data_IF_509098998022
#
_entry.id   IF_509098998022
#
_cell.length_a   1.000
_cell.length_b   1.000
_cell.length_c   1.000
_cell.angle_alpha   90.00
_cell.angle_beta   90.00
_cell.angle_gamma   90.00
#
_symmetry.space_group_name_H-M   'P 1'
#
loop_
_entity.id
_entity.type
_entity.pdbx_description
1 polymer ?
#
# COMPACT_ATOMS: atom_id res chain seq x y z
N UNK A 1 55.22 -44.78 6.76
CA UNK A 1 54.91 -45.80 6.36
C UNK A 1 52.88 -45.45 7.10
N UNK A 2 52.25 -46.04 6.51
CA UNK A 2 50.91 -45.71 7.46
C UNK A 2 50.03 -47.16 7.72
N UNK A 3 49.67 -47.06 8.87
CA UNK A 3 48.33 -47.72 9.13
C UNK A 3 47.81 -48.34 10.76
N UNK A 4 46.99 -47.42 11.19
CA UNK A 4 45.50 -47.78 11.62
C UNK A 4 45.57 -49.27 12.63
N UNK A 5 44.11 -49.10 12.99
CA UNK A 5 43.06 -48.80 13.00
C UNK A 5 42.29 -47.46 14.55
N UNK A 6 41.17 -47.57 15.10
CA UNK A 6 39.77 -48.34 14.29
C UNK A 6 38.74 -47.50 15.21
N UNK A 7 37.11 -47.42 14.71
CA UNK A 7 36.29 -46.92 15.62
C UNK A 7 36.10 -45.67 15.12
N UNK A 8 34.57 -45.37 15.40
CA UNK A 8 33.31 -46.12 15.03
C UNK A 8 32.19 -45.18 15.24
N UNK A 9 31.44 -44.65 13.94
CA UNK A 9 29.86 -44.16 14.00
C UNK A 9 29.25 -43.75 15.41
N UNK A 10 27.92 -42.70 15.12
CA UNK A 10 26.92 -42.01 14.96
C UNK A 10 26.45 -41.14 14.65
N UNK A 11 25.36 -41.29 14.46
CA UNK A 11 24.32 -40.87 13.77
C UNK A 11 23.32 -39.17 13.90
N UNK A 12 23.48 -38.29 13.94
CA UNK A 12 23.18 -37.62 14.47
C UNK A 12 22.24 -36.35 13.20
N UNK A 13 21.22 -36.82 12.31
CA UNK A 13 20.15 -36.45 11.57
C UNK A 13 20.96 -35.02 10.55
N UNK A 14 20.48 -35.56 9.12
CA UNK A 14 20.51 -34.69 8.31
C UNK A 14 19.52 -33.42 8.61
N UNK A 15 20.00 -32.36 8.98
CA UNK A 15 19.00 -31.58 9.05
C UNK A 15 18.60 -30.93 7.65
N UNK A 16 17.31 -31.26 7.22
CA UNK A 16 16.57 -30.83 5.88
C UNK A 16 17.15 -29.76 5.53
N UNK A 17 17.07 -29.86 3.68
CA UNK A 17 17.77 -28.54 3.37
C UNK A 17 16.61 -27.45 3.16
N UNK A 18 16.30 -26.87 4.45
CA UNK A 18 15.28 -25.63 4.09
C UNK A 18 15.34 -24.60 3.76
N UNK A 19 14.87 -24.11 2.22
CA UNK A 19 15.42 -23.70 1.56
C UNK A 19 14.99 -22.23 2.16
N UNK A 20 15.70 -22.06 2.74
CA UNK A 20 15.90 -20.67 4.16
C UNK A 20 16.49 -19.14 3.74
N UNK A 21 15.96 -18.40 2.34
CA UNK A 21 16.91 -17.32 1.97
C UNK A 21 17.59 -16.25 3.09
N UNK A 22 18.15 -15.70 2.28
CA UNK A 22 18.68 -14.10 2.93
C UNK A 22 18.05 -12.94 2.72
N UNK A 23 17.96 -11.77 3.56
CA UNK A 23 17.15 -11.05 2.92
C UNK A 23 17.58 -10.13 1.19
N UNK A 24 18.92 -10.69 1.20
CA UNK A 24 19.70 -10.25 0.14
C UNK A 24 19.32 -10.93 -1.23
N UNK A 25 18.77 -12.33 -0.92
CA UNK A 25 17.64 -13.35 -1.75
C UNK A 25 16.92 -13.13 -2.30
N UNK A 26 16.22 -13.07 -1.38
CA UNK A 26 14.77 -12.52 -1.24
C UNK A 26 14.27 -11.34 -2.48
N UNK A 27 15.47 -10.44 -1.81
CA UNK A 27 15.16 -9.44 -2.90
C UNK A 27 15.15 -9.12 -4.25
N UNK A 28 16.36 -9.66 -4.46
CA UNK A 28 16.44 -10.34 -5.89
C UNK A 28 15.72 -11.24 -6.41
N UNK A 29 14.54 -12.32 -5.98
CA UNK A 29 13.38 -12.82 -5.99
C UNK A 29 12.69 -12.19 -6.82
N UNK A 30 12.25 -11.15 -5.37
CA UNK A 30 11.16 -10.07 -5.70
C UNK A 30 11.41 -9.17 -7.02
N UNK A 31 12.66 -9.00 -7.45
CA UNK A 31 12.68 -7.45 -7.78
C UNK A 31 12.50 -7.87 -9.41
N UNK A 32 12.38 -9.06 -9.59
CA UNK A 32 11.79 -9.48 -11.17
C UNK A 32 10.32 -9.01 -11.05
N UNK A 33 9.73 -8.83 -10.22
CA UNK A 33 7.96 -8.60 -10.45
C UNK A 33 8.20 -6.90 -9.90
N UNK A 34 9.29 -6.38 -9.13
CA UNK A 34 8.99 -5.43 -8.09
C UNK A 34 10.34 -4.52 -8.35
N UNK A 35 11.04 -3.87 -9.11
CA UNK A 35 12.02 -3.66 -8.93
C UNK A 35 12.65 -2.22 -8.38
N UNK A 36 11.67 -1.60 -7.65
CA UNK A 36 11.58 -0.73 -6.73
C UNK A 36 11.85 -0.76 -5.22
N UNK A 37 11.42 -2.17 -5.11
CA UNK A 37 11.39 -2.96 -3.78
C UNK A 37 12.71 -2.92 -3.26
N UNK A 38 12.63 -2.43 -2.49
CA UNK A 38 13.91 -2.42 -1.00
C UNK A 38 14.04 -3.33 0.11
N UNK A 39 15.36 -3.55 0.70
CA UNK A 39 15.66 -3.98 1.75
C UNK A 39 15.04 -3.16 2.84
N UNK A 40 14.61 -2.23 3.13
CA UNK A 40 14.10 -0.97 3.87
C UNK A 40 12.45 -1.52 3.76
N UNK A 41 11.79 -1.77 2.68
CA UNK A 41 10.48 -2.08 2.22
C UNK A 41 10.12 -3.35 3.04
N UNK A 42 10.90 -4.29 2.53
CA UNK A 42 10.96 -6.06 3.19
C UNK A 42 10.62 -5.92 4.42
N UNK A 43 11.72 -4.90 5.54
CA UNK A 43 11.75 -5.09 6.82
C UNK A 43 10.89 -4.18 7.41
N UNK A 44 10.31 -3.42 6.43
CA UNK A 44 9.53 -2.76 7.10
C UNK A 44 7.87 -3.61 6.78
N UNK A 45 7.23 -4.17 5.91
CA UNK A 45 6.51 -5.65 5.88
C UNK A 45 6.41 -6.12 6.98
N UNK A 46 7.69 -6.87 7.58
CA UNK A 46 7.86 -7.43 8.76
C UNK A 46 7.75 -7.40 10.12
N UNK A 47 7.94 -5.53 10.32
CA UNK A 47 8.21 -4.95 11.10
C UNK A 47 6.34 -4.86 11.62
N UNK A 48 5.50 -4.62 10.53
CA UNK A 48 4.28 -4.41 10.22
C UNK A 48 3.99 -6.22 10.50
N UNK A 49 4.25 -7.28 10.87
CA UNK A 49 3.68 -8.33 10.75
C UNK A 49 3.09 -9.02 9.83
N UNK A 50 3.34 -8.43 8.53
CA UNK A 50 2.97 -9.48 7.49
C UNK A 50 3.37 -10.79 6.89
N UNK A 51 4.71 -10.72 7.40
CA UNK A 51 5.54 -12.42 7.74
C UNK A 51 5.82 -12.32 9.02
N UNK A 52 6.59 -13.37 9.39
CA UNK A 52 7.64 -14.02 10.63
C UNK A 52 8.18 -14.64 10.41
N UNK A 53 9.73 -13.75 9.53
CA UNK A 53 11.07 -15.07 9.07
C UNK A 53 11.53 -15.18 10.26
N UNK A 54 12.15 -16.57 10.37
CA UNK A 54 12.86 -17.28 11.41
C UNK A 54 14.17 -16.02 11.49
N UNK A 55 14.69 -16.56 12.58
CA UNK A 55 16.10 -16.23 13.46
C UNK A 55 16.69 -16.89 13.50
N UNK A 56 17.90 -16.68 13.12
CA UNK A 56 19.31 -17.87 13.14
C UNK A 56 19.47 -17.51 15.10
N UNK A 57 20.20 -18.33 15.58
CA UNK A 57 20.47 -18.31 17.10
C UNK A 57 21.91 -16.83 16.97
N UNK A 58 22.34 -16.45 16.03
CA UNK A 58 22.97 -15.40 16.20
C UNK A 58 21.98 -13.88 15.31
N UNK A 59 20.67 -13.80 15.28
CA UNK A 59 19.93 -13.09 14.91
C UNK A 59 19.70 -12.67 13.75
N UNK A 60 20.16 -13.56 12.41
CA UNK A 60 19.60 -13.41 11.52
C UNK A 60 18.56 -13.78 10.81
N UNK A 61 18.23 -13.19 9.80
CA UNK A 61 16.75 -13.48 9.16
C UNK A 61 16.79 -14.27 8.14
N UNK A 62 16.14 -14.99 7.82
CA UNK A 62 15.79 -16.87 7.40
C UNK A 62 14.36 -16.64 6.78
N UNK A 63 14.17 -16.48 5.56
CA UNK A 63 12.78 -16.45 5.11
C UNK A 63 12.60 -17.44 4.11
N UNK A 64 11.21 -18.29 4.41
CA UNK A 64 10.83 -18.95 3.40
C UNK A 64 10.23 -19.23 2.24
N UNK A 65 10.04 -20.12 1.45
CA UNK A 65 9.53 -20.04 0.39
C UNK A 65 8.39 -19.37 0.51
N UNK A 66 7.29 -19.43 1.75
CA UNK A 66 6.06 -19.11 2.19
C UNK A 66 6.03 -17.37 2.53
N UNK A 67 7.24 -17.05 2.69
CA UNK A 67 7.32 -15.88 3.43
C UNK A 67 7.52 -14.90 1.95
N UNK A 68 8.03 -15.48 0.85
CA UNK A 68 8.52 -14.67 -0.38
C UNK A 68 6.93 -14.53 -1.10
N UNK A 69 6.83 -15.82 -1.03
CA UNK A 69 5.05 -15.86 -1.61
C UNK A 69 4.50 -14.57 -1.05
N UNK A 70 4.47 -15.02 -0.09
CA UNK A 70 3.34 -13.63 1.30
C UNK A 70 3.75 -12.36 0.97
N UNK A 71 4.88 -11.99 0.65
CA UNK A 71 5.54 -11.13 0.26
C UNK A 71 5.44 -10.40 -0.67
N UNK A 72 5.45 -11.62 -2.07
CA UNK A 72 4.76 -11.26 -3.57
C UNK A 72 3.39 -10.52 -3.61
N UNK A 73 2.36 -11.17 -2.05
CA UNK A 73 1.12 -11.19 -2.40
C UNK A 73 0.61 -9.86 -1.83
N UNK A 74 1.72 -9.66 -0.91
CA UNK A 74 1.62 -8.13 -0.19
C UNK A 74 1.59 -6.94 -1.19
N UNK A 75 2.75 -7.13 -1.64
CA UNK A 75 3.39 -6.30 -2.96
C UNK A 75 2.37 -5.93 -4.10
N UNK A 76 1.74 -7.09 -4.94
CA UNK A 76 0.71 -6.56 -5.70
C UNK A 76 -0.39 -6.27 -5.24
N UNK A 77 -1.13 -6.62 -4.16
CA UNK A 77 -1.98 -6.01 -3.61
C UNK A 77 -1.77 -4.24 -3.24
N UNK A 78 -0.80 -3.80 -2.76
CA UNK A 78 -0.02 -2.43 -2.38
C UNK A 78 -0.14 -2.04 -3.93
N UNK A 79 0.48 -2.55 -4.81
CA UNK A 79 0.74 -2.01 -6.35
C UNK A 79 -0.63 -1.80 -7.06
N UNK A 80 -1.62 -2.93 -7.15
CA UNK A 80 -2.93 -2.86 -8.20
C UNK A 80 -4.17 -2.57 -7.58
N UNK A 81 -4.12 -2.16 -6.06
CA UNK A 81 -5.02 -2.15 -4.92
C UNK A 81 -4.79 -0.80 -4.26
N UNK A 82 -3.65 -0.46 -3.68
CA UNK A 82 -3.16 0.43 -2.80
C UNK A 82 -3.62 0.46 -1.59
N UNK A 83 -3.78 -0.69 -0.75
CA UNK A 83 -4.63 -1.01 -0.01
C UNK A 83 -3.93 -0.81 1.13
N UNK A 84 -4.41 -0.49 2.59
CA UNK A 84 -3.88 0.01 4.18
C UNK A 84 -3.21 -1.38 4.43
N UNK A 85 -1.64 -1.62 5.13
CA UNK A 85 -1.20 -2.62 5.41
C UNK A 85 -2.07 -3.74 5.69
N UNK A 86 -2.87 -2.89 7.01
CA UNK A 86 -4.06 -3.56 8.18
C UNK A 86 -5.05 -4.59 7.50
N UNK A 87 -5.58 -3.97 6.46
CA UNK A 87 -6.62 -4.71 5.42
C UNK A 87 -5.76 -5.69 4.67
N UNK A 88 -4.25 -5.41 4.11
CA UNK A 88 -3.67 -6.63 3.56
C UNK A 88 -3.76 -7.68 4.48
N UNK A 89 -3.31 -7.70 5.70
CA UNK A 89 -2.79 -8.57 6.46
C UNK A 89 -4.50 -9.53 7.34
N UNK A 90 -5.50 -8.73 7.20
CA UNK A 90 -6.98 -9.06 7.42
C UNK A 90 -7.13 -10.07 6.56
N UNK A 91 -6.76 -10.24 5.08
CA UNK A 91 -6.98 -9.96 4.20
C UNK A 91 -6.82 -11.95 3.54
N UNK A 92 -5.20 -11.52 4.74
CA UNK A 92 -4.19 -12.72 3.81
C UNK A 92 -4.34 -13.47 5.00
N UNK A 93 -4.42 -13.35 6.97
CA UNK A 93 -4.95 -14.37 7.21
C UNK A 93 -6.39 -15.05 6.96
N UNK A 94 -7.56 -14.36 6.36
CA UNK A 94 -8.55 -14.82 6.03
C UNK A 94 -8.31 -16.31 4.90
N UNK A 95 -7.73 -15.54 4.07
CA UNK A 95 -7.02 -17.03 2.90
C UNK A 95 -6.61 -17.96 3.49
N UNK A 96 -5.83 -17.81 4.81
CA UNK A 96 -4.92 -18.99 5.30
C UNK A 96 -6.02 -19.62 6.01
N UNK A 97 -7.00 -18.91 6.51
CA UNK A 97 -8.06 -20.02 7.28
C UNK A 97 -9.14 -20.52 6.10
N UNK A 98 -8.78 -20.54 4.76
CA UNK A 98 -9.46 -21.13 3.97
C UNK A 98 -11.06 -20.46 4.04
N UNK A 99 -11.02 -18.98 4.02
CA UNK A 99 -12.12 -17.58 3.72
C UNK A 99 -11.60 -17.24 2.45
N UNK A 100 -13.10 -17.81 1.66
CA UNK A 100 -12.78 -16.74 0.53
C UNK A 100 -13.41 -15.34 0.55
N UNK A 101 -12.47 -14.75 1.35
CA UNK A 101 -12.22 -13.19 1.28
C UNK A 101 -12.45 -12.43 -0.08
N UNK A 102 -13.12 -11.91 -0.86
CA UNK A 102 -12.85 -11.07 -2.18
C UNK A 102 -11.60 -10.31 -1.54
N UNK A 103 -11.17 -9.25 -2.88
CA UNK A 103 -10.49 -8.45 -2.43
C UNK A 103 -11.17 -7.62 -2.01
N UNK A 104 -10.29 -6.89 -0.91
CA UNK A 104 -11.27 -5.37 -0.44
C UNK A 104 -10.69 -4.40 -1.36
N UNK A 105 -11.62 -3.76 -2.46
CA UNK A 105 -11.25 -2.96 -3.29
C UNK A 105 -11.39 -1.43 -2.96
N UNK A 106 -10.67 -0.89 -2.30
CA UNK A 106 -10.73 0.98 -2.27
C UNK A 106 -10.55 1.30 -3.53
N UNK A 107 -11.54 1.85 -4.02
CA UNK A 107 -11.74 2.76 -5.25
C UNK A 107 -11.53 2.36 -6.42
N UNK A 108 -11.96 0.67 -6.76
CA UNK A 108 -12.37 0.41 -7.93
C UNK A 108 -13.88 -0.25 -7.99
N UNK A 109 -14.45 0.81 -8.86
CA UNK A 109 -16.11 0.64 -9.41
C UNK A 109 -16.10 -0.28 -10.22
N UNK A 110 -16.22 -1.61 -10.30
CA UNK A 110 -16.25 -2.10 -11.38
C UNK A 110 -17.80 -3.30 -11.27
N UNK A 111 -18.84 -2.89 -12.34
CA UNK A 111 -20.14 -3.41 -12.56
C UNK A 111 -20.63 -4.08 -11.46
N UNK A 112 -21.21 -3.02 -10.61
CA UNK A 112 -23.08 -3.22 -10.76
C UNK A 112 -23.77 -3.85 -9.77
N UNK A 113 -22.80 -4.13 -8.10
CA UNK A 113 -23.88 -4.62 -7.44
C UNK A 113 -23.30 -4.13 -5.87
N UNK A 114 -24.54 -3.73 -4.92
CA UNK A 114 -23.85 -2.94 -3.80
C UNK A 114 -24.01 -3.75 -2.85
N UNK A 115 -23.37 -4.42 -2.39
CA UNK A 115 -23.30 -4.69 -0.72
C UNK A 115 -22.11 -3.68 -0.18
N UNK A 116 -22.83 -3.40 0.61
CA UNK A 116 -21.77 -2.29 1.66
C UNK A 116 -22.18 -3.13 2.65
N UNK A 117 -21.36 -3.66 2.80
CA UNK A 117 -21.02 -4.09 4.54
C UNK A 117 -20.16 -2.84 5.08
N UNK A 118 -20.44 -2.19 6.05
CA UNK A 118 -20.03 -1.31 7.40
C UNK A 118 -18.80 -1.86 7.44
N UNK A 119 -17.20 -1.55 7.18
CA UNK A 119 -16.31 -1.47 7.98
C UNK A 119 -16.37 -0.56 9.05
N UNK A 120 -17.20 -0.70 9.98
CA UNK A 120 -17.20 0.05 11.22
C UNK A 120 -15.61 0.57 12.28
N UNK A 121 -15.26 1.79 11.86
CA UNK A 121 -14.17 2.11 12.88
C UNK A 121 -12.64 1.98 13.03
N UNK A 122 -11.96 2.79 13.39
CA UNK A 122 -11.41 4.02 13.23
C UNK A 122 -10.10 3.49 12.76
N UNK A 123 -8.89 3.07 11.93
CA UNK A 123 -7.74 3.83 11.12
C UNK A 123 -7.35 3.15 9.73
N UNK A 124 -7.86 4.41 8.98
CA UNK A 124 -6.61 4.57 8.03
C UNK A 124 -5.68 4.40 8.48
N UNK A 125 -4.93 3.85 8.04
CA UNK A 125 -3.53 3.41 9.11
C UNK A 125 -2.57 5.27 9.41
N UNK A 126 -2.49 5.71 10.44
CA UNK A 126 -2.33 6.63 10.69
C UNK A 126 -0.52 6.22 10.83
N UNK A 127 -0.02 6.70 9.70
CA UNK A 127 1.44 6.70 10.11
C UNK A 127 2.22 7.01 10.13
N UNK A 128 4.02 7.02 10.81
CA UNK A 128 4.70 7.49 10.95
C UNK A 128 5.54 8.28 9.67
N UNK A 129 6.36 9.17 9.64
CA UNK A 129 7.09 9.86 8.38
C UNK A 129 8.29 8.65 7.84
N UNK A 130 8.65 8.16 9.14
CA UNK A 130 9.49 6.75 8.59
C UNK A 130 9.08 5.56 8.10
N UNK A 131 7.85 5.60 8.72
CA UNK A 131 6.73 4.55 8.29
C UNK A 131 6.54 4.73 6.34
N UNK A 132 5.95 5.87 6.29
CA UNK A 132 5.66 6.40 4.91
C UNK A 132 7.15 6.01 4.16
N UNK A 133 7.93 6.47 4.31
CA UNK A 133 9.24 6.53 3.70
C UNK A 133 9.67 4.84 3.26
N UNK A 134 9.20 3.84 4.54
CA UNK A 134 9.43 2.68 4.23
C UNK A 134 8.87 1.99 3.23
N UNK A 135 7.27 2.53 3.56
CA UNK A 135 6.07 2.22 2.94
C UNK A 135 6.04 2.43 1.24
N UNK A 136 6.43 3.68 1.18
CA UNK A 136 6.72 4.14 -0.79
C UNK A 136 7.85 3.03 -0.76
N UNK A 137 8.91 3.07 -0.11
CA UNK A 137 10.34 2.71 -0.68
C UNK A 137 11.02 3.90 -1.18
N UNK A 138 11.07 5.20 -0.53
CA UNK A 138 11.61 6.70 -0.81
C UNK A 138 12.79 7.18 0.30
N UNK A 139 13.01 7.83 -0.42
CA UNK A 139 14.15 8.82 0.73
C UNK A 139 13.32 9.84 0.91
N UNK A 140 14.16 10.58 2.69
CA UNK A 140 13.96 11.93 2.66
C UNK A 140 13.73 13.37 1.97
N UNK A 141 14.81 12.98 1.21
CA UNK A 141 14.44 14.21 0.44
C UNK A 141 13.54 14.37 -0.72
N UNK A 142 13.14 13.01 -1.08
CA UNK A 142 11.51 12.52 -2.53
C UNK A 142 11.02 12.88 -1.69
N UNK A 143 11.01 12.63 -0.45
CA UNK A 143 8.99 13.38 0.22
C UNK A 143 9.39 14.48 0.78
N UNK A 144 10.58 15.45 0.94
CA UNK A 144 10.96 16.88 0.87
C UNK A 144 10.05 17.41 -0.03
N UNK A 145 10.76 16.66 -1.36
CA UNK A 145 10.08 17.61 -2.57
C UNK A 145 8.77 17.21 -2.68
N UNK A 146 8.52 16.29 -2.61
CA UNK A 146 7.09 16.01 -3.17
C UNK A 146 5.54 16.67 -1.36
N UNK A 147 6.15 17.18 -0.63
CA UNK A 147 5.70 17.72 0.53
C UNK A 147 5.91 19.49 -0.27
N UNK A 148 7.30 20.06 -0.66
CA UNK A 148 7.32 21.07 -0.92
C UNK A 148 6.13 21.33 -2.48
N UNK A 149 6.42 20.00 -3.02
CA UNK A 149 5.31 20.44 -4.34
C UNK A 149 3.56 20.26 -3.65
N UNK A 150 3.41 20.18 -2.69
CA UNK A 150 1.92 19.68 -1.60
C UNK A 150 1.56 18.37 -2.38
N UNK A 151 2.09 17.63 -2.88
CA UNK A 151 1.28 16.45 -2.98
C UNK A 151 0.88 15.15 -2.08
N UNK A 152 1.97 15.34 -1.13
CA UNK A 152 1.36 14.70 0.08
C UNK A 152 1.74 15.80 1.40
N UNK A 153 1.34 15.71 2.00
CA UNK A 153 1.41 16.55 3.38
C UNK A 153 0.95 16.17 4.62
N UNK A 154 1.15 15.78 5.60
CA UNK A 154 1.11 15.43 7.02
C UNK A 154 -0.26 15.94 7.63
N UNK A 155 -0.63 15.33 8.58
CA UNK A 155 -1.63 15.60 9.64
C UNK A 155 -1.26 16.74 10.22
N UNK A 156 -2.42 17.98 11.04
CA UNK A 156 -1.92 18.78 11.97
C UNK A 156 -1.31 17.96 13.27
N UNK A 157 -0.97 16.65 13.08
CA UNK A 157 -0.58 15.86 14.40
C UNK A 157 1.57 15.19 14.38
N UNK A 158 1.39 15.32 12.53
CA UNK A 158 2.59 15.43 12.00
C UNK A 158 2.82 13.86 11.61
N UNK A 159 1.47 13.10 11.65
CA UNK A 159 1.49 11.56 10.59
C UNK A 159 0.64 11.76 9.57
N UNK A 160 0.80 10.56 8.91
CA UNK A 160 0.02 10.33 7.33
C UNK A 160 -0.83 9.28 7.24
N UNK A 161 -1.90 9.97 6.25
CA UNK A 161 -3.04 8.68 6.27
C UNK A 161 -2.98 7.65 4.99
N UNK A 162 -4.18 6.95 4.90
CA UNK A 162 -3.67 6.03 3.25
C UNK A 162 -4.04 6.68 2.57
N UNK A 163 -4.81 8.12 2.51
CA UNK A 163 -4.97 8.81 0.99
C UNK A 163 -3.32 9.30 0.77
N UNK A 164 -2.31 9.53 1.57
CA UNK A 164 -1.00 10.05 1.30
C UNK A 164 0.19 8.61 1.09
N UNK A 165 -0.32 7.59 1.39
CA UNK A 165 0.00 6.52 0.61
C UNK A 165 -0.22 5.75 -0.59
N UNK A 166 -1.81 6.49 -0.87
CA UNK A 166 -2.09 6.03 -1.87
C UNK A 166 -1.07 6.83 -2.96
N UNK A 167 -1.39 7.95 -3.13
CA UNK A 167 -0.26 9.29 -3.55
C UNK A 167 1.07 8.86 -3.86
N UNK A 168 1.68 8.61 -2.81
CA UNK A 168 2.97 8.09 -2.86
C UNK A 168 3.07 6.97 -3.67
N UNK A 169 2.41 5.53 -3.49
CA UNK A 169 2.72 4.45 -4.66
C UNK A 169 2.21 5.43 -6.09
N UNK A 170 1.55 5.96 -6.59
CA UNK A 170 0.94 6.57 -7.74
C UNK A 170 2.03 7.26 -8.29
N UNK A 171 3.12 8.39 -7.49
CA UNK A 171 3.83 8.81 -7.87
C UNK A 171 4.78 8.29 -8.39
N UNK A 172 5.25 7.13 -7.56
CA UNK A 172 6.23 6.66 -7.85
C UNK A 172 5.70 5.55 -9.26
N UNK A 173 4.57 4.86 -9.57
CA UNK A 173 4.07 4.13 -10.52
C UNK A 173 4.27 5.13 -12.11
N UNK A 174 3.69 6.52 -12.06
CA UNK A 174 3.70 7.46 -12.64
C UNK A 174 5.01 7.77 -12.88
N UNK A 175 6.07 7.67 -12.00
CA UNK A 175 7.42 8.22 -12.15
C UNK A 175 8.50 7.11 -12.97
N UNK A 176 7.92 5.85 -13.39
CA UNK A 176 8.01 4.81 -14.17
C UNK A 176 7.86 4.98 -15.89
N UNK A 177 6.90 6.32 -16.29
CA UNK A 177 6.47 7.14 -17.26
C UNK A 177 7.34 7.94 -17.36
N UNK A 178 8.45 8.58 -16.77
CA UNK A 178 8.68 9.97 -16.71
C UNK A 178 7.99 10.89 -16.12
N UNK A 179 7.05 10.60 -15.79
CA UNK A 179 5.90 11.40 -15.08
C UNK A 179 6.32 11.78 -13.33
N UNK A 180 7.38 12.89 -13.65
CA UNK A 180 7.90 13.44 -12.17
C UNK A 180 6.81 14.05 -11.59
N UNK A 181 6.87 14.03 -9.92
CA UNK A 181 6.73 14.99 -9.21
C UNK A 181 6.08 16.55 -9.53
N UNK A 182 7.34 17.36 -10.11
CA UNK A 182 6.95 18.18 -10.01
C UNK A 182 6.03 18.54 -11.46
N UNK A 183 5.84 17.84 -12.22
CA UNK A 183 4.70 17.49 -13.64
C UNK A 183 3.18 17.91 -13.04
N UNK A 184 3.48 16.97 -11.57
CA UNK A 184 1.73 16.48 -10.77
C UNK A 184 1.31 17.68 -10.33
N UNK A 185 2.03 18.68 -9.77
CA UNK A 185 1.60 20.08 -9.44
C UNK A 185 0.25 20.45 -9.76
N UNK A 186 0.57 20.52 -11.27
CA UNK A 186 -1.59 20.63 -12.21
C UNK A 186 -2.08 20.11 -11.96
N UNK A 187 -2.16 18.89 -11.44
CA UNK A 187 -3.39 18.14 -11.19
C UNK A 187 -4.04 18.30 -10.25
N UNK A 188 -2.49 18.13 -9.16
CA UNK A 188 -2.93 18.74 -7.47
C UNK A 188 -3.77 20.05 -7.69
N UNK A 189 -3.71 20.93 -8.21
CA UNK A 189 -4.12 22.19 -8.11
C UNK A 189 -5.33 22.08 -8.84
N UNK A 190 -5.59 21.26 -9.67
CA UNK A 190 -7.38 21.17 -10.13
C UNK A 190 -7.74 20.11 -9.44
N UNK A 191 -7.13 19.48 -8.48
CA UNK A 191 -7.74 18.53 -7.34
C UNK A 191 -8.65 19.25 -6.46
N UNK A 192 -7.59 20.46 -5.67
CA UNK A 192 -8.09 21.32 -4.98
C UNK A 192 -8.73 22.58 -5.47
N UNK A 193 -9.16 22.46 -6.31
CA UNK A 193 -9.92 23.57 -6.78
C UNK A 193 -11.49 22.37 -6.84
N UNK A 194 -11.48 21.42 -7.26
CA UNK A 194 -12.86 20.41 -7.27
C UNK A 194 -12.79 20.00 -6.00
N UNK A 195 -11.83 19.80 -5.05
CA UNK A 195 -12.33 19.91 -3.63
C UNK A 195 -13.23 20.76 -2.78
N UNK A 196 -12.61 22.16 -3.28
CA UNK A 196 -12.92 23.67 -2.82
C UNK A 196 -14.40 23.68 -3.86
N UNK A 197 -14.99 23.41 -4.90
CA UNK A 197 -16.19 23.57 -4.91
C UNK A 197 -17.11 22.26 -4.38
N UNK A 198 -16.95 21.48 -4.34
CA UNK A 198 -18.21 20.27 -3.46
C UNK A 198 -17.85 21.08 -2.11
N UNK A 199 -16.59 21.39 -1.17
CA UNK A 199 -17.13 21.94 -0.04
C UNK A 199 -18.30 23.24 -0.27
N UNK A 200 -17.28 23.86 -1.16
CA UNK A 200 -18.38 25.19 -1.19
C UNK A 200 -20.24 24.73 -1.45
N UNK A 201 -20.44 24.12 -1.85
CA UNK A 201 -22.02 23.21 -2.17
C UNK A 201 -22.44 22.63 -0.49
N UNK A 202 -21.73 21.97 -0.05
CA UNK A 202 -21.69 21.23 1.38
C UNK A 202 -21.97 21.83 2.32
N UNK A 203 -21.10 23.30 2.60
CA UNK A 203 -20.95 24.24 3.63
C UNK A 203 -21.96 24.04 3.99
N UNK A 204 -23.12 24.75 3.66
CA UNK A 204 -24.59 25.29 4.29
C UNK A 204 -25.08 24.24 5.04
N UNK A 205 -24.80 22.75 4.54
CA UNK A 205 -25.47 21.46 5.35
C UNK A 205 -24.08 21.28 6.79
N UNK A 206 -23.28 21.38 6.69
CA UNK A 206 -22.10 21.46 7.57
C UNK A 206 -22.15 22.36 8.58
N UNK A 207 -22.85 23.33 8.61
CA UNK A 207 -23.07 24.24 9.92
C UNK A 207 -24.35 23.65 10.62
N UNK A 208 -25.08 23.24 10.22
CA UNK A 208 -26.65 22.69 11.48
C UNK A 208 -25.77 21.25 12.28
N UNK A 209 -26.06 22.06 13.04
CA UNK A 209 -26.18 20.97 14.64
C UNK A 209 -26.48 19.82 14.19
N UNK A 210 -27.65 19.25 13.91
CA UNK A 210 -28.37 17.87 13.60
C UNK A 210 -27.61 17.32 13.30
N UNK A 211 -27.51 15.71 14.26
CA UNK A 211 -27.13 14.67 13.59
C UNK A 211 -27.64 14.17 12.05
N UNK A 212 -28.82 13.93 11.72
CA UNK A 212 -29.42 14.04 10.41
C UNK A 212 -28.95 14.98 9.10
N UNK A 213 -28.85 16.16 9.97
CA UNK A 213 -27.66 16.77 8.74
C UNK A 213 -26.76 17.09 8.22
N UNK A 214 -25.98 16.40 9.37
CA UNK A 214 -24.70 16.09 9.26
C UNK A 214 -24.58 14.82 8.34
N UNK A 215 -25.38 13.99 8.37
CA UNK A 215 -25.26 12.43 7.86
C UNK A 215 -25.76 12.56 6.26
N UNK A 216 -26.47 13.31 6.06
CA UNK A 216 -26.84 13.94 5.20
C UNK A 216 -26.08 15.29 4.46
N UNK A 217 -25.25 15.91 4.89
CA UNK A 217 -24.07 16.41 4.11
C UNK A 217 -23.17 15.68 4.17
N UNK A 218 -22.73 14.26 4.59
CA UNK A 218 -21.40 13.30 4.43
C UNK A 218 -22.03 12.65 3.28
N UNK A 219 -23.06 12.18 3.05
CA UNK A 219 -23.65 11.51 2.16
C UNK A 219 -23.78 12.13 0.79
N UNK A 220 -23.94 13.43 0.83
CA UNK A 220 -23.72 14.67 -0.42
C UNK A 220 -22.29 15.02 -0.76
N UNK A 221 -21.24 15.02 0.47
CA UNK A 221 -19.84 14.93 -0.10
C UNK A 221 -19.52 14.18 -0.76
N UNK A 222 -19.69 12.63 -0.31
CA UNK A 222 -19.57 11.50 -1.37
C UNK A 222 -20.22 11.10 -2.27
N UNK A 223 -21.22 11.91 -2.85
CA UNK A 223 -21.80 11.78 -4.16
C UNK A 223 -21.30 13.28 -5.02
N UNK A 224 -21.07 14.13 -4.38
CA UNK A 224 -20.33 14.91 -5.41
C UNK A 224 -19.21 14.52 -5.68
N UNK A 225 -18.30 14.26 -4.57
CA UNK A 225 -16.92 13.46 -5.06
C UNK A 225 -17.03 12.86 -6.12
N UNK A 226 -17.75 11.80 -5.89
CA UNK A 226 -17.78 10.54 -6.83
C UNK A 226 -18.25 11.07 -8.38
N UNK A 227 -19.37 12.32 -8.51
CA UNK A 227 -19.55 12.67 -9.62
C UNK A 227 -17.79 13.87 -10.34
N UNK A 228 -17.41 14.66 -9.66
CA UNK A 228 -16.85 15.17 -9.70
C UNK A 228 -15.23 14.50 -10.55
N UNK A 229 -14.80 13.01 -9.38
CA UNK A 229 -13.85 12.96 -10.19
C UNK A 229 -14.21 11.53 -11.81
N UNK A 230 -15.94 11.18 -11.48
CA UNK A 230 -16.47 10.68 -13.18
C UNK A 230 -15.96 11.69 -13.74
N UNK A 231 -16.53 12.78 -13.65
CA UNK A 231 -16.23 14.36 -14.51
C UNK A 231 -14.55 14.43 -15.06
N UNK A 232 -13.61 14.39 -14.61
CA UNK A 232 -12.57 14.59 -14.26
C UNK A 232 -11.85 13.33 -15.47
N UNK A 233 -12.19 12.41 -15.37
CA UNK A 233 -11.83 11.27 -16.29
C UNK A 233 -12.48 10.96 -17.15
N UNK A 234 -14.17 11.72 -17.65
CA UNK A 234 -13.99 11.74 -18.74
C UNK A 234 -13.51 12.89 -19.40
N UNK A 235 -13.35 14.02 -18.78
CA UNK A 235 -12.58 15.41 -19.59
C UNK A 235 -11.12 14.85 -20.00
N UNK A 236 -10.42 14.03 -18.96
CA UNK A 236 -9.06 13.53 -19.23
C UNK A 236 -8.96 12.23 -20.46
N UNK A 237 -10.12 11.92 -20.76
CA UNK A 237 -9.75 10.69 -21.87
C UNK A 237 -10.78 11.72 -22.89
N UNK A 238 -11.65 12.53 -23.04
CA UNK A 238 -11.91 13.61 -24.19
C UNK A 238 -10.24 13.99 -24.69
N UNK A 239 -9.91 14.71 -24.04
CA UNK A 239 -8.59 15.38 -24.10
C UNK A 239 -7.46 14.55 -24.51
N UNK A 240 -7.85 13.47 -24.48
CA UNK A 240 -6.62 12.58 -24.90
C UNK A 240 -6.90 11.98 -26.57
N UNK A 241 -7.93 12.49 -27.15
CA UNK A 241 -8.50 11.68 -27.93
C UNK A 241 -8.57 10.19 -27.71
N UNK A 242 -8.62 9.54 -26.28
CA UNK A 242 -9.19 7.70 -26.14
C UNK A 242 -10.73 7.32 -26.43
N UNK A 243 -10.90 6.90 -27.13
CA UNK A 243 -12.49 6.46 -27.62
C UNK A 243 -11.70 5.23 -26.50
N UNK A 244 -12.58 4.88 -25.30
CA UNK A 244 -12.37 3.97 -24.99
C UNK A 244 -13.32 2.89 -25.88
N UNK A 245 -12.82 1.78 -25.96
CA UNK A 245 -14.40 0.62 -26.72
C UNK A 245 -15.55 0.41 -25.83
#
# INVERSE_FOLDING_TARGET
MLQTPSGGAGHGTAAADTGLMSIGTVLNVLRDEFPEVTISKIRFLESEGLIEPQRTPSGYRKFSAADVERLGHVLRMQRDHYLPLKVIREHLDAMERGEAAPLPTVGRQRDGEVVLEPVEGPTAARIGRTELLAAAGIGEAELDEWESYGLIAPLPDGVYDAEAVTVAGLVLELGRFGIEPRHLRAMKAAADREAGLVDQVVAPLKRHRNPQTRAHAEARTKELAGLTVKLHAALVQTALGVRLP
#
